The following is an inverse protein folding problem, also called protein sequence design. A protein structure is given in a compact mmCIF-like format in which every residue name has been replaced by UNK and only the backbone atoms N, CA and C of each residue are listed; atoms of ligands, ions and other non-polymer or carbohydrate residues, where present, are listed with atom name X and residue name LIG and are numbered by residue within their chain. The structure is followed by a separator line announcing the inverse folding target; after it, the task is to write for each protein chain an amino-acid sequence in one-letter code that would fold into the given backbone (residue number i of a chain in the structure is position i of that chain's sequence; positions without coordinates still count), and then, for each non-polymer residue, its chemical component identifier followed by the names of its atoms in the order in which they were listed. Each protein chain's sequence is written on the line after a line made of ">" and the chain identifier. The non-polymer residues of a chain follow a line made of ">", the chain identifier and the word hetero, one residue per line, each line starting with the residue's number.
data_IF_482635907654
#
_entry.id   IF_482635907654
#
_cell.length_a   1.000
_cell.length_b   1.000
_cell.length_c   1.000
_cell.angle_alpha   90.00
_cell.angle_beta   90.00
_cell.angle_gamma   90.00
#
_symmetry.space_group_name_H-M   'P 1'
#
loop_
_entity.id
_entity.type
_entity.pdbx_description
1 polymer ?
#
# COMPACT_ATOMS: atom_id res chain seq x y z
N UNK A 1 62.33 -42.51 30.59
CA UNK A 1 61.90 -41.19 30.96
C UNK A 1 60.97 -40.74 30.31
N UNK A 2 60.27 -40.48 30.94
CA UNK A 2 58.39 -39.96 30.53
C UNK A 2 58.54 -39.60 29.60
N UNK A 3 57.24 -39.98 28.99
CA UNK A 3 56.26 -39.43 27.96
C UNK A 3 55.28 -38.91 28.47
N UNK A 4 54.82 -37.96 28.23
CA UNK A 4 53.78 -37.18 29.29
C UNK A 4 52.38 -37.30 28.19
N UNK A 5 51.25 -37.25 28.56
CA UNK A 5 49.63 -37.38 28.78
C UNK A 5 49.29 -36.03 28.38
N UNK A 6 47.78 -35.88 26.95
CA UNK A 6 46.99 -35.04 27.28
C UNK A 6 45.85 -35.65 27.08
N UNK A 7 44.95 -36.41 27.77
CA UNK A 7 44.18 -37.27 27.10
C UNK A 7 42.94 -36.31 27.24
N UNK A 8 41.60 -36.22 25.90
CA UNK A 8 40.72 -35.73 25.49
C UNK A 8 39.06 -36.56 26.59
N UNK A 9 38.52 -35.76 27.76
CA UNK A 9 37.52 -35.66 28.60
C UNK A 9 36.17 -36.03 27.38
N UNK A 10 35.34 -36.91 27.56
CA UNK A 10 34.33 -37.19 27.29
C UNK A 10 32.70 -36.76 27.92
N UNK A 11 32.15 -35.66 27.31
CA UNK A 11 31.21 -35.30 28.01
C UNK A 11 29.19 -35.72 27.41
N UNK A 12 28.57 -36.15 27.49
CA UNK A 12 27.42 -36.58 26.90
C UNK A 12 26.10 -35.53 27.18
N UNK A 13 25.83 -34.87 25.81
CA UNK A 13 24.41 -34.15 26.24
C UNK A 13 22.93 -35.06 26.14
N UNK A 14 22.31 -34.51 27.53
CA UNK A 14 21.33 -35.01 27.43
C UNK A 14 20.15 -34.35 27.04
N UNK A 15 19.48 -34.68 26.01
CA UNK A 15 18.30 -33.97 25.25
C UNK A 15 17.07 -33.32 26.34
N UNK A 16 16.90 -32.78 26.62
CA UNK A 16 15.52 -32.12 27.71
C UNK A 16 14.35 -31.81 26.32
N UNK A 17 13.09 -32.29 27.35
CA UNK A 17 12.07 -32.11 26.77
C UNK A 17 11.35 -31.06 27.07
N UNK A 18 10.33 -30.70 25.49
CA UNK A 18 10.09 -28.99 25.50
C UNK A 18 8.63 -29.82 25.74
N UNK A 19 8.07 -28.92 26.82
CA UNK A 19 6.51 -28.72 27.69
C UNK A 19 6.07 -27.88 26.30
N UNK A 20 4.73 -28.54 25.65
CA UNK A 20 3.97 -27.82 24.47
C UNK A 20 3.04 -26.93 25.66
N UNK A 21 2.86 -25.67 25.02
CA UNK A 21 2.19 -25.03 25.29
C UNK A 21 1.18 -24.55 24.68
N UNK A 22 -0.10 -24.93 25.51
CA UNK A 22 -1.21 -24.61 24.91
C UNK A 22 -1.32 -23.57 24.57
N UNK A 23 -1.85 -23.41 23.18
CA UNK A 23 -2.12 -22.02 22.22
C UNK A 23 -4.12 -22.04 22.67
N UNK A 24 -3.70 -20.40 22.90
CA UNK A 24 -4.99 -19.61 24.02
C UNK A 24 -5.87 -19.39 22.50
N UNK A 25 -7.29 -19.73 21.85
CA UNK A 25 -7.90 -18.95 20.78
C UNK A 25 -8.39 -17.58 20.70
N UNK A 26 -7.41 -16.62 21.00
CA UNK A 26 -7.91 -15.04 21.78
C UNK A 26 -7.35 -14.23 21.16
N UNK A 27 -7.84 -13.13 20.27
CA UNK A 27 -6.63 -12.12 19.69
C UNK A 27 -5.78 -12.40 19.06
N UNK A 28 -5.76 -12.21 17.18
CA UNK A 28 -5.27 -12.15 16.29
C UNK A 28 -4.30 -10.96 16.65
N UNK A 29 -3.24 -10.87 17.30
CA UNK A 29 -1.80 -9.89 17.80
C UNK A 29 -1.04 -9.33 16.35
N UNK A 30 -2.21 -9.12 15.46
CA UNK A 30 -1.25 -8.39 14.59
C UNK A 30 -0.17 -7.13 14.27
N UNK A 31 0.94 -7.04 14.23
CA UNK A 31 2.32 -6.73 14.42
C UNK A 31 1.62 -5.33 13.88
N UNK A 32 0.43 -4.23 14.85
CA UNK A 32 0.36 -3.38 14.18
C UNK A 32 2.18 -2.86 14.21
N UNK A 33 2.70 -1.96 13.92
CA UNK A 33 3.75 -1.13 13.79
C UNK A 33 3.10 0.23 14.68
N UNK A 34 3.43 0.44 15.75
CA UNK A 34 3.16 0.63 16.97
C UNK A 34 2.85 2.35 16.71
N UNK A 35 2.85 2.74 15.23
CA UNK A 35 2.06 3.85 14.98
C UNK A 35 1.41 3.97 13.61
N UNK A 36 0.56 2.75 13.66
CA UNK A 36 -0.48 2.61 12.85
C UNK A 36 -1.93 2.78 12.89
N UNK A 37 -2.12 2.66 13.96
CA UNK A 37 -3.26 2.63 14.47
C UNK A 37 -4.72 2.91 14.03
N UNK A 38 -4.45 2.53 12.12
CA UNK A 38 -5.87 2.81 11.92
C UNK A 38 -6.77 1.36 11.79
N UNK A 39 -8.12 1.95 12.00
CA UNK A 39 -8.55 0.52 11.61
C UNK A 39 -9.06 -0.17 10.29
N UNK A 40 -8.93 -1.51 10.17
CA UNK A 40 -9.79 -1.85 9.00
C UNK A 40 -10.94 -2.10 8.76
N UNK A 41 -11.58 -0.84 8.31
CA UNK A 41 -13.18 -1.60 8.84
C UNK A 41 -14.36 -0.46 7.23
N UNK A 42 -13.39 -0.77 6.54
CA UNK A 42 -13.57 -0.56 4.74
C UNK A 42 -14.28 -1.98 4.37
N UNK A 43 -15.28 -1.68 3.17
CA UNK A 43 -15.13 -3.18 2.80
C UNK A 43 -15.57 -2.25 1.30
N UNK A 44 -14.92 -3.03 0.24
CA UNK A 44 -14.95 -2.62 -1.46
C UNK A 44 -15.78 -4.00 -1.71
N UNK A 45 -15.81 -3.79 -3.03
CA UNK A 45 -15.73 -5.25 -4.08
C UNK A 45 -14.75 -4.86 -4.91
N UNK A 46 -13.89 -6.15 -5.10
CA UNK A 46 -12.82 -6.41 -5.94
C UNK A 46 -13.04 -6.37 -7.54
N UNK A 47 -12.90 -6.23 -8.61
CA UNK A 47 -13.09 -6.00 -9.90
C UNK A 47 -11.69 -6.57 -10.32
N UNK A 48 -11.72 -7.43 -11.06
CA UNK A 48 -10.77 -7.70 -12.21
C UNK A 48 -10.37 -6.88 -13.25
N UNK A 49 -11.55 -6.12 -13.42
CA UNK A 49 -11.44 -5.19 -14.15
C UNK A 49 -11.79 -3.72 -14.09
N UNK A 50 -11.90 -2.50 -13.53
CA UNK A 50 -11.94 -1.30 -13.94
C UNK A 50 -11.58 -0.24 -14.78
N UNK A 51 -12.33 1.26 -14.55
CA UNK A 51 -12.04 2.08 -15.44
C UNK A 51 -10.42 2.35 -15.64
N UNK A 52 -9.73 1.78 -14.61
CA UNK A 52 -8.22 2.04 -15.02
C UNK A 52 -7.80 0.71 -15.51
N UNK A 53 -8.52 -0.03 -16.22
CA UNK A 53 -7.73 -1.20 -17.09
C UNK A 53 -8.56 -0.97 -18.17
N UNK A 54 -9.34 -0.08 -18.47
CA UNK A 54 -10.43 -0.19 -19.96
C UNK A 54 -9.55 0.22 -21.16
N UNK A 55 -10.17 -0.14 -22.82
CA UNK A 55 -9.37 -0.06 -23.60
C UNK A 55 -9.38 1.34 -24.59
N UNK A 56 -9.51 2.30 -23.35
CA UNK A 56 -9.37 3.81 -24.08
C UNK A 56 -8.19 4.13 -23.10
N UNK A 57 -7.27 3.67 -23.58
CA UNK A 57 -5.46 3.94 -23.23
C UNK A 57 -5.55 5.66 -23.11
N UNK A 58 -6.13 6.63 -23.62
CA UNK A 58 -5.82 7.98 -23.14
C UNK A 58 -6.58 8.21 -22.26
N UNK A 59 -7.45 7.80 -21.91
CA UNK A 59 -8.74 8.02 -21.02
C UNK A 59 -8.03 7.46 -19.72
N UNK A 60 -7.66 6.08 -19.47
CA UNK A 60 -6.67 5.19 -18.86
C UNK A 60 -5.33 5.86 -18.20
N UNK A 61 -5.03 6.63 -18.81
CA UNK A 61 -3.56 7.30 -18.48
C UNK A 61 -4.01 8.92 -17.87
N UNK A 62 -5.45 8.96 -18.19
CA UNK A 62 -5.67 10.56 -17.09
C UNK A 62 -6.39 10.27 -15.98
N UNK A 63 -6.71 9.11 -16.03
CA UNK A 63 -7.24 8.57 -15.01
C UNK A 63 -6.19 8.00 -13.50
N UNK A 64 -5.19 7.86 -14.38
CA UNK A 64 -3.87 7.42 -13.25
C UNK A 64 -2.98 8.65 -13.13
N UNK A 65 -3.19 9.65 -14.32
CA UNK A 65 -2.87 10.80 -13.40
C UNK A 65 -3.75 11.94 -12.81
N UNK A 66 -4.60 11.41 -12.59
CA UNK A 66 -5.70 12.38 -11.49
C UNK A 66 -5.49 11.40 -9.98
N UNK A 67 -4.83 10.55 -9.67
CA UNK A 67 -4.72 10.46 -8.47
C UNK A 67 -3.94 11.05 -7.09
N UNK A 68 -4.29 11.75 -6.34
CA UNK A 68 -3.60 12.39 -5.39
C UNK A 68 -2.76 11.73 -4.91
N UNK A 69 -1.48 12.22 -4.60
CA UNK A 69 -0.79 11.42 -3.68
C UNK A 69 -0.50 12.51 -3.15
N UNK A 70 -0.28 13.86 -3.06
CA UNK A 70 0.33 15.14 -2.23
C UNK A 70 0.10 14.86 -0.91
N UNK A 71 -0.92 14.26 -0.46
CA UNK A 71 -1.21 14.43 1.61
C UNK A 71 0.03 13.05 1.78
N UNK A 72 0.45 12.48 1.26
CA UNK A 72 1.28 11.52 1.56
C UNK A 72 2.71 11.86 2.37
N UNK A 73 3.31 13.13 2.24
CA UNK A 73 4.25 13.59 2.74
C UNK A 73 3.89 14.76 3.65
N UNK A 74 4.44 14.00 4.97
CA UNK A 74 4.34 14.89 6.50
C UNK A 74 5.36 15.18 7.00
N UNK A 75 5.29 16.33 8.05
CA UNK A 75 6.69 16.57 8.48
C UNK A 75 6.23 16.05 10.66
N UNK A 76 6.94 15.74 10.89
CA UNK A 76 7.29 15.22 12.03
C UNK A 76 8.08 16.15 12.72
N UNK A 77 7.79 16.11 14.22
CA UNK A 77 8.71 16.82 15.05
C UNK A 77 10.21 15.41 15.21
N UNK A 78 11.37 15.86 15.39
CA UNK A 78 12.72 14.68 15.98
C UNK A 78 12.39 14.21 16.93
N UNK A 79 12.02 15.31 17.86
CA UNK A 79 11.42 14.53 19.16
C UNK A 79 10.49 13.09 19.29
N UNK A 80 9.56 13.82 18.56
CA UNK A 80 8.28 12.83 18.27
C UNK A 80 8.96 10.86 17.26
N UNK A 81 9.55 11.78 16.62
CA UNK A 81 10.40 10.35 16.13
C UNK A 81 11.68 9.60 16.62
N UNK A 82 12.19 10.10 17.71
CA UNK A 82 13.16 9.69 18.72
C UNK A 82 12.24 9.21 19.67
N UNK A 83 11.67 9.65 20.21
CA UNK A 83 10.67 9.05 21.65
C UNK A 83 9.46 7.69 20.74
N UNK A 84 9.33 7.67 19.98
CA UNK A 84 8.51 6.81 18.80
C UNK A 84 8.85 5.56 17.95
N UNK A 85 10.27 4.99 18.04
CA UNK A 85 11.24 4.73 17.38
C UNK A 85 10.96 5.05 15.84
N UNK A 86 10.67 6.21 15.49
CA UNK A 86 10.38 6.37 13.64
C UNK A 86 11.80 6.79 13.14
N UNK A 87 12.49 6.03 12.74
CA UNK A 87 13.89 5.73 12.07
C UNK A 87 14.72 7.13 11.82
N UNK A 88 15.65 7.20 12.95
CA UNK A 88 16.22 8.24 13.09
C UNK A 88 17.30 9.27 12.60
N UNK A 89 17.03 9.17 10.92
CA UNK A 89 17.71 10.12 9.78
C UNK A 89 16.80 10.11 8.86
N UNK A 90 16.47 11.33 9.96
CA UNK A 90 15.08 12.46 8.28
C UNK A 90 15.71 13.59 7.60
N UNK A 91 15.13 13.19 6.73
CA UNK A 91 15.78 14.93 5.97
C UNK A 91 15.28 15.94 6.97
N UNK A 92 15.69 16.99 7.12
CA UNK A 92 15.16 18.25 7.89
C UNK A 92 14.30 18.76 6.90
N UNK A 93 13.16 19.26 7.34
CA UNK A 93 12.67 20.03 6.89
C UNK A 93 13.06 21.40 6.65
N UNK A 94 12.83 21.86 5.10
CA UNK A 94 13.44 22.92 4.57
C UNK A 94 13.86 24.76 5.48
N UNK A 95 13.13 25.05 6.39
CA UNK A 95 12.92 25.86 6.68
C UNK A 95 12.48 25.58 8.28
N UNK A 96 12.49 24.38 8.69
CA UNK A 96 12.53 23.84 10.78
C UNK A 96 12.99 22.32 10.47
N UNK A 97 14.68 23.33 10.67
CA UNK A 97 15.42 22.10 11.68
C UNK A 97 15.47 20.85 12.59
N UNK A 98 13.74 21.45 13.52
CA UNK A 98 13.14 20.79 14.49
C UNK A 98 12.03 19.87 13.84
N UNK A 99 11.86 19.33 12.49
CA UNK A 99 11.18 18.70 12.16
C UNK A 99 11.59 17.29 11.16
N UNK A 100 11.63 16.55 10.67
CA UNK A 100 11.71 15.55 9.84
C UNK A 100 10.63 15.16 9.05
N UNK A 101 10.72 15.17 7.10
CA UNK A 101 10.11 14.72 6.25
C UNK A 101 9.63 13.44 6.52
N UNK A 102 9.00 12.54 6.68
CA UNK A 102 8.10 10.79 6.51
C UNK A 102 7.25 11.23 5.53
N UNK A 103 7.42 9.82 5.18
CA UNK A 103 6.13 9.97 4.10
C UNK A 103 5.19 8.64 4.57
N UNK A 104 3.66 8.99 4.55
CA UNK A 104 2.84 8.06 4.69
C UNK A 104 2.90 6.83 3.50
N UNK A 105 2.77 5.60 3.81
CA UNK A 105 3.27 4.57 3.93
C UNK A 105 2.33 4.18 2.38
N UNK A 106 0.85 4.09 2.58
CA UNK A 106 -0.24 3.92 1.73
C UNK A 106 0.18 4.68 0.41
N UNK A 107 -0.04 6.80 0.71
CA UNK A 107 0.43 6.91 -0.07
C UNK A 107 1.68 7.24 -0.65
N UNK A 108 3.00 6.32 0.06
CA UNK A 108 4.12 6.09 -1.16
C UNK A 108 4.14 5.21 -2.07
N UNK A 109 3.31 4.08 -1.56
CA UNK A 109 3.01 3.06 -2.62
C UNK A 109 2.18 3.19 -3.49
N UNK A 110 0.83 4.20 -2.94
CA UNK A 110 0.07 4.82 -4.35
C UNK A 110 1.03 5.89 -5.29
N UNK A 111 1.87 6.17 -4.88
CA UNK A 111 2.79 7.25 -5.58
C UNK A 111 3.73 5.98 -6.34
N UNK A 112 4.43 5.20 -6.15
CA UNK A 112 5.09 4.15 -6.71
C UNK A 112 4.28 3.40 -7.79
N UNK A 113 2.70 2.90 -7.86
CA UNK A 113 2.23 2.22 -8.39
C UNK A 113 1.95 3.52 -9.47
N UNK A 114 1.71 4.38 -9.73
CA UNK A 114 1.23 5.87 -10.29
C UNK A 114 2.52 5.75 -11.10
N UNK A 115 3.85 5.50 -10.70
CA UNK A 115 5.39 6.25 -11.45
C UNK A 115 5.36 5.06 -12.51
N UNK A 116 4.88 3.32 -12.04
CA UNK A 116 5.45 2.27 -12.84
C UNK A 116 4.26 2.26 -13.93
N UNK A 117 3.23 2.79 -13.79
CA UNK A 117 1.79 2.89 -14.76
C UNK A 117 2.24 3.85 -16.01
N UNK A 118 2.69 4.95 -15.22
CA UNK A 118 3.46 6.04 -16.22
C UNK A 118 4.67 5.22 -16.87
N UNK A 119 5.52 4.81 -16.39
CA UNK A 119 6.46 4.69 -16.80
C UNK A 119 6.25 3.61 -18.18
N UNK A 120 5.30 2.60 -18.02
CA UNK A 120 4.97 1.53 -18.96
C UNK A 120 3.82 2.48 -20.27
N UNK A 121 3.57 3.77 -19.57
CA UNK A 121 2.66 4.52 -21.00
C UNK A 121 3.52 4.96 -21.46
N UNK A 122 4.56 5.42 -20.93
CA UNK A 122 5.91 6.06 -22.13
C UNK A 122 6.61 5.13 -22.79
N UNK A 123 6.84 4.33 -22.27
CA UNK A 123 7.34 3.09 -22.83
C UNK A 123 6.45 2.36 -24.41
N UNK A 124 5.14 2.55 -24.02
CA UNK A 124 4.58 1.77 -25.04
C UNK A 124 4.28 3.13 -26.05
N UNK A 125 4.43 4.35 -25.84
CA UNK A 125 4.12 5.76 -26.71
C UNK A 125 5.64 6.03 -27.09
N UNK A 126 6.63 5.19 -26.83
CA UNK A 126 7.71 5.20 -27.70
C UNK A 126 8.22 6.96 -27.15
N UNK A 127 7.88 7.68 -25.80
CA UNK A 127 8.20 8.78 -24.61
C UNK A 127 9.68 8.52 -24.35
N UNK A 128 10.92 9.70 -24.17
CA UNK A 128 11.43 9.28 -23.05
C UNK A 128 11.25 9.05 -21.50
N UNK A 129 11.58 8.24 -20.68
CA UNK A 129 10.70 8.04 -19.87
C UNK A 129 11.52 9.11 -18.74
N UNK A 130 9.99 9.61 -18.06
CA UNK A 130 10.47 10.68 -16.78
C UNK A 130 11.06 10.38 -15.77
N UNK A 131 11.06 9.29 -14.63
CA UNK A 131 12.04 8.71 -13.86
C UNK A 131 13.09 7.77 -14.55
N UNK A 132 14.06 7.85 -13.65
CA UNK A 132 15.38 7.03 -13.91
C UNK A 132 14.77 5.67 -14.15
N UNK A 133 15.72 4.66 -14.21
CA UNK A 133 15.44 3.03 -14.16
C UNK A 133 15.44 2.43 -12.62
N UNK A 134 16.41 3.29 -12.36
CA UNK A 134 16.92 2.84 -10.77
C UNK A 134 15.18 3.34 -9.98
N UNK A 135 14.81 4.62 -10.39
CA UNK A 135 13.38 4.94 -9.28
C UNK A 135 12.38 4.10 -9.66
N UNK A 136 12.60 3.60 -10.75
CA UNK A 136 11.37 2.64 -11.39
C UNK A 136 11.56 1.62 -10.47
N UNK A 137 13.03 0.69 -10.18
CA UNK A 137 13.32 -0.61 -10.04
C UNK A 137 12.67 -0.22 -8.22
N UNK A 138 12.93 1.07 -7.48
CA UNK A 138 12.69 0.82 -6.28
C UNK A 138 11.34 0.99 -5.73
N UNK A 139 10.40 1.59 -7.09
CA UNK A 139 9.04 1.63 -6.86
C UNK A 139 8.59 -0.04 -6.95
N UNK A 140 9.01 -0.70 -7.71
CA UNK A 140 8.51 -2.56 -7.65
C UNK A 140 9.04 -2.93 -6.58
N UNK A 141 10.16 -3.03 -6.18
CA UNK A 141 10.44 -3.40 -4.75
C UNK A 141 10.00 -3.06 -3.26
N UNK A 142 9.58 -1.74 -3.40
CA UNK A 142 8.51 -1.19 -2.24
C UNK A 142 7.30 -1.81 -2.45
N UNK A 143 6.54 -1.65 -3.26
CA UNK A 143 5.64 -2.70 -3.81
C UNK A 143 5.35 -4.19 -3.79
N UNK A 144 6.67 -4.60 -4.01
CA UNK A 144 6.46 -6.08 -3.17
C UNK A 144 7.08 -6.34 -1.95
N UNK A 145 7.57 -5.42 -1.10
CA UNK A 145 8.15 -5.54 0.09
C UNK A 145 6.64 -5.61 0.73
N UNK A 146 6.19 -4.81 0.42
CA UNK A 146 4.24 -4.46 1.29
C UNK A 146 3.56 -5.47 1.01
N UNK A 147 3.35 -6.14 -0.22
CA UNK A 147 2.70 -7.34 -0.62
C UNK A 147 3.32 -8.58 0.48
N UNK A 148 4.51 -9.01 0.54
CA UNK A 148 4.99 -9.59 1.41
C UNK A 148 4.99 -9.06 2.80
N UNK A 149 4.71 -8.52 3.31
CA UNK A 149 4.53 -7.72 5.17
C UNK A 149 3.64 -7.82 5.40
N UNK A 150 2.25 -7.77 3.81
CA UNK A 150 0.66 -7.37 4.40
C UNK A 150 0.25 -9.34 4.30
N UNK A 151 1.48 -10.20 3.41
CA UNK A 151 1.13 -11.63 3.68
C UNK A 151 -0.67 -12.19 3.68
N UNK A 152 -1.52 -11.55 2.81
CA UNK A 152 -2.58 -11.41 2.92
C UNK A 152 -2.93 -13.26 2.57
N UNK A 153 -3.96 -13.56 3.06
CA UNK A 153 -4.08 -14.86 3.43
C UNK A 153 -5.55 -15.67 2.53
N UNK A 154 -6.00 -14.48 1.91
CA UNK A 154 -7.31 -14.90 1.51
C UNK A 154 -7.70 -15.71 0.50
N UNK A 155 -8.52 -16.46 0.56
CA UNK A 155 -8.59 -17.05 -0.81
C UNK A 155 -8.69 -16.44 -2.45
N UNK A 156 -8.64 -16.72 -3.01
CA UNK A 156 -9.27 -15.63 -4.42
C UNK A 156 -9.57 -17.13 -5.13
N UNK A 157 -11.14 -17.26 -5.54
CA UNK A 157 -11.97 -18.06 -6.64
C UNK A 157 -11.58 -17.66 -7.54
N UNK A 158 -10.99 -18.68 -8.81
CA UNK A 158 -10.95 -18.55 -10.03
C UNK A 158 -12.50 -19.09 -10.81
N UNK A 159 -12.69 -17.80 -11.62
CA UNK A 159 -13.97 -18.08 -12.67
C UNK A 159 -13.98 -17.65 -13.88
N UNK A 160 -14.19 -18.36 -14.98
CA UNK A 160 -14.04 -17.93 -16.83
C UNK A 160 -12.88 -16.86 -17.02
N UNK A 161 -11.33 -17.37 -16.52
CA UNK A 161 -10.07 -16.49 -16.56
C UNK A 161 -9.98 -15.40 -15.73
N UNK A 162 -10.88 -14.96 -14.78
CA UNK A 162 -10.43 -14.03 -13.91
C UNK A 162 -10.18 -14.83 -12.34
N UNK A 163 -9.62 -13.92 -11.31
CA UNK A 163 -9.72 -14.17 -10.15
C UNK A 163 -9.91 -13.59 -9.15
N UNK A 164 -10.70 -13.79 -8.14
CA UNK A 164 -11.07 -13.24 -7.10
C UNK A 164 -12.33 -11.99 -7.44
N UNK A 165 -13.00 -11.94 -8.76
CA UNK A 165 -13.84 -11.68 -8.61
C UNK A 165 -15.33 -11.52 -8.26
N UNK A 166 -15.92 -10.03 -7.92
CA UNK A 166 -16.90 -10.06 -7.10
C UNK A 166 -16.50 -10.57 -5.69
N UNK A 167 -15.34 -10.67 -4.60
CA UNK A 167 -15.08 -11.12 -3.57
C UNK A 167 -14.57 -9.66 -2.73
N UNK A 168 -15.03 -9.92 -1.49
CA UNK A 168 -15.07 -8.74 -0.98
C UNK A 168 -14.13 -8.48 -0.24
N UNK A 169 -12.83 -7.32 -0.49
CA UNK A 169 -11.78 -7.21 0.39
C UNK A 169 -12.45 -6.04 1.33
N UNK A 170 -11.39 -6.41 2.95
CA UNK A 170 -11.56 -5.53 3.84
C UNK A 170 -9.97 -4.69 3.59
N UNK A 171 -10.86 -3.58 4.03
CA UNK A 171 -9.81 -2.27 3.73
C UNK A 171 -9.74 -1.57 4.73
N UNK A 172 -8.78 -0.80 5.03
CA UNK A 172 -8.40 0.91 5.85
C UNK A 172 -9.07 2.11 5.14
N UNK A 173 -9.62 2.97 5.42
CA UNK A 173 -10.46 3.65 4.66
C UNK A 173 -9.76 5.08 4.32
N UNK A 174 -9.75 5.53 3.09
CA UNK A 174 -8.77 6.68 2.92
C UNK A 174 -9.01 7.96 3.44
N UNK A 175 -10.21 8.37 3.57
CA UNK A 175 -10.59 9.69 4.16
C UNK A 175 -10.26 9.80 5.93
N UNK A 176 -9.81 8.29 6.29
CA UNK A 176 -9.51 8.67 8.06
C UNK A 176 -8.41 8.79 7.93
N UNK A 177 -7.45 7.82 7.04
CA UNK A 177 -5.87 7.83 6.88
C UNK A 177 -5.85 9.18 6.62
N UNK A 178 -5.97 10.36 5.43
CA UNK A 178 -5.86 11.82 5.48
C UNK A 178 -6.34 12.38 6.67
N UNK A 179 -7.35 12.32 7.21
CA UNK A 179 -7.56 12.86 8.43
C UNK A 179 -6.52 12.22 9.15
N UNK A 180 -6.49 11.56 9.78
CA UNK A 180 -5.02 11.24 10.92
C UNK A 180 -3.96 11.35 10.40
N UNK A 181 -3.42 11.92 8.90
CA UNK A 181 -2.40 12.60 8.53
C UNK A 181 -2.34 14.08 8.68
N UNK A 182 -3.43 14.57 8.88
CA UNK A 182 -3.90 15.81 9.43
C UNK A 182 -3.71 16.32 10.90
N UNK A 183 -4.02 14.84 11.62
CA UNK A 183 -3.85 15.73 13.18
C UNK A 183 -2.52 15.60 13.65
N UNK A 184 -1.13 15.22 12.92
CA UNK A 184 -0.16 15.24 13.62
C UNK A 184 0.57 16.57 12.79
N UNK A 185 0.75 17.58 13.63
CA UNK A 185 0.68 19.37 13.37
C UNK A 185 1.29 19.57 11.39
N UNK A 186 1.11 19.04 10.90
CA UNK A 186 1.23 19.15 9.37
C UNK A 186 -0.13 19.57 8.34
N UNK A 187 -0.17 21.52 8.11
CA UNK A 187 -0.85 21.98 7.31
C UNK A 187 0.72 21.98 6.13
N UNK A 188 1.07 20.31 5.50
CA UNK A 188 1.28 20.54 3.90
C UNK A 188 0.22 19.92 3.15
N UNK A 189 -1.16 20.91 3.58
CA UNK A 189 -1.92 21.15 2.12
C UNK A 189 -1.07 22.52 1.34
N UNK A 190 -0.60 21.73 0.55
CA UNK A 190 -0.01 22.59 -0.76
C UNK A 190 -1.74 22.64 -1.68
N UNK A 191 -2.30 23.86 -1.22
CA UNK A 191 -3.36 24.52 -1.61
C UNK A 191 -3.96 24.22 -3.34
N UNK A 192 -4.11 23.89 -3.77
CA UNK A 192 -4.37 23.62 -5.15
C UNK A 192 -5.29 22.64 -5.34
N UNK A 193 -6.59 22.66 -4.97
CA UNK A 193 -7.68 22.08 -5.65
C UNK A 193 -8.06 22.74 -6.93
N UNK A 194 -7.91 22.68 -7.84
CA UNK A 194 -8.88 21.47 -8.71
C UNK A 194 -9.77 21.24 -8.53
N UNK A 195 -11.11 21.19 -8.03
CA UNK A 195 -12.44 20.23 -7.57
C UNK A 195 -11.63 19.85 -9.16
N UNK A 196 -12.18 18.06 -9.00
CA UNK A 196 -12.73 17.30 -10.64
C UNK A 196 -14.05 17.24 -10.79
N UNK A 197 -14.66 17.48 -11.48
CA UNK A 197 -15.87 17.60 -12.25
C UNK A 197 -17.10 16.62 -11.40
N UNK A 198 -16.43 15.50 -10.90
CA UNK A 198 -17.51 14.66 -10.65
C UNK A 198 -18.45 14.73 -9.21
N UNK A 199 -17.65 15.87 -8.54
CA UNK A 199 -18.75 16.74 -7.16
C UNK A 199 -20.05 16.95 -7.85
N UNK A 200 -20.17 17.32 -8.94
CA UNK A 200 -21.88 17.43 -9.12
C UNK A 200 -22.78 16.80 -9.15
N UNK A 201 -22.56 15.44 -9.17
CA UNK A 201 -23.58 14.17 -9.77
C UNK A 201 -23.77 13.15 -8.56
N UNK A 202 -23.18 13.72 -7.27
CA UNK A 202 -23.78 12.87 -6.42
C UNK A 202 -24.57 13.25 -4.81
N UNK A 203 -25.09 14.78 -5.66
CA UNK A 203 -26.80 14.97 -4.77
C UNK A 203 -27.73 14.05 -5.29
N UNK A 204 -27.65 13.41 -4.99
CA UNK A 204 -29.35 12.23 -5.52
C UNK A 204 -29.91 12.72 -6.44
N UNK A 205 -29.86 11.60 -7.64
CA UNK A 205 -31.30 11.24 -8.36
C UNK A 205 -31.43 9.65 -8.86
N UNK A 206 -32.15 9.05 -8.98
CA UNK A 206 -32.36 7.47 -9.44
C UNK A 206 -32.66 7.26 -11.01
N UNK A 207 -31.42 6.96 -11.25
CA UNK A 207 -30.99 6.18 -12.84
C UNK A 207 -32.39 5.44 -13.18
N UNK A 208 -32.98 5.90 -14.20
CA UNK A 208 -33.84 5.45 -14.70
C UNK A 208 -33.39 4.05 -15.26
N UNK A 209 -34.20 2.69 -15.16
CA UNK A 209 -34.09 1.25 -15.50
C UNK A 209 -34.07 0.98 -17.36
N UNK A 210 -33.37 1.81 -17.56
CA UNK A 210 -33.94 1.84 -19.31
C UNK A 210 -33.04 1.87 -20.42
N UNK A 211 -31.71 1.04 -19.58
CA UNK A 211 -30.66 0.48 -20.54
C UNK A 211 -30.37 -0.55 -20.33
N UNK A 212 -30.98 -1.92 -20.64
CA UNK A 212 -30.95 -3.27 -20.51
C UNK A 212 -31.71 -3.96 -21.11
N UNK A 213 -31.60 -3.42 -22.73
CA UNK A 213 -32.14 -4.17 -23.58
C UNK A 213 -32.08 -3.49 -24.81
N UNK A 214 -30.82 -4.50 -25.44
CA UNK A 214 -30.56 -4.00 -26.90
C UNK A 214 -28.97 -4.73 -27.07
N UNK A 215 -28.74 -6.31 -26.74
CA UNK A 215 -27.57 -6.82 -27.89
C UNK A 215 -28.19 -8.40 -27.45
N UNK A 216 -29.26 -8.75 -28.59
CA UNK A 216 -29.08 -10.17 -28.34
C UNK A 216 -29.89 -10.13 -29.90
N UNK A 217 -28.21 -10.38 -31.00
CA UNK A 217 -28.59 -10.50 -32.08
C UNK A 217 -27.40 -9.70 -32.67
N UNK A 218 -25.97 -10.37 -32.80
CA UNK A 218 -25.93 -10.47 -34.56
C UNK A 218 -24.53 -11.70 -34.32
N UNK A 219 -24.78 -12.77 -35.31
CA UNK A 219 -24.39 -14.48 -35.07
C UNK A 219 -23.17 -14.64 -35.30
N UNK A 220 -22.61 -15.43 -35.17
CA UNK A 220 -21.69 -16.62 -35.97
C UNK A 220 -19.96 -16.10 -36.39
#
# INVERSE_FOLDING_TARGET
>A
MMERNMGVGEQQHTLAESEEGQVDEGTVYSPSHRNAGLEVSGRIIYHAQTEYSGPNETLVDQIWSSIDTSPGAIAISLEYAANNDVLTSLDTFPWDGKKGIVFVRGFHDLHCLKLIKRSLSEYRDGNPQTKSRAHISHCVDTLRQGVLCSADDTPMPTDDGTTGDGQPLQCRIWDKLVKKGGRVDTYFTMRIIPKSPIDLQQRGTPVPQQLLNNQTQFFA
#
